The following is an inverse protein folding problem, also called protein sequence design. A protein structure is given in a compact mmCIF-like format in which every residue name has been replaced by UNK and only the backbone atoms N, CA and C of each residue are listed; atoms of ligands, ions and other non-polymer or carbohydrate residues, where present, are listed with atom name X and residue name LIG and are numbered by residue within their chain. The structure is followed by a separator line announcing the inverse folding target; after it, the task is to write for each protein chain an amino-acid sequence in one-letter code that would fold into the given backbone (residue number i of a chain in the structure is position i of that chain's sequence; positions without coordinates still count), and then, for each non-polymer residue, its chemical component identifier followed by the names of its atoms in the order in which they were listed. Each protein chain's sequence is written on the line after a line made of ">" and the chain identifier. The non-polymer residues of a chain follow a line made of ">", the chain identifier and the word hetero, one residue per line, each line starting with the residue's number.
data_IF_497692100362
#
_entry.id   IF_497692100362
#
_cell.length_a   1.000
_cell.length_b   1.000
_cell.length_c   1.000
_cell.angle_alpha   90.00
_cell.angle_beta   90.00
_cell.angle_gamma   90.00
#
_symmetry.space_group_name_H-M   'P 1'
#
loop_
_entity.id
_entity.type
_entity.pdbx_description
1 polymer ?
#
# COMPACT_ATOMS: atom_id res chain seq x y z
N UNK A 1 -25.06 -22.54 -19.65
CA UNK A 1 -24.21 -21.32 -19.47
C UNK A 1 -24.74 -20.71 -18.37
N UNK A 2 -24.71 -20.70 -17.10
CA UNK A 2 -25.30 -19.84 -16.00
C UNK A 2 -25.22 -18.41 -15.89
N UNK A 3 -26.34 -18.18 -15.84
CA UNK A 3 -25.81 -15.99 -16.21
C UNK A 3 -25.51 -15.71 -15.26
N UNK A 4 -26.01 -16.31 -13.84
CA UNK A 4 -25.26 -15.98 -12.70
C UNK A 4 -23.66 -16.02 -12.11
N UNK A 5 -23.43 -17.22 -12.72
CA UNK A 5 -22.01 -16.85 -12.86
C UNK A 5 -21.11 -15.65 -13.72
N UNK A 6 -21.88 -15.62 -15.11
CA UNK A 6 -20.90 -14.23 -15.40
C UNK A 6 -21.36 -12.98 -14.76
N UNK A 7 -22.22 -12.96 -14.11
CA UNK A 7 -22.66 -11.31 -13.68
C UNK A 7 -21.38 -11.04 -12.55
N UNK A 8 -21.88 -12.46 -11.38
CA UNK A 8 -20.77 -12.32 -10.54
C UNK A 8 -19.23 -11.96 -11.11
N UNK A 9 -18.48 -12.85 -11.75
CA UNK A 9 -17.55 -12.63 -12.40
C UNK A 9 -16.96 -11.01 -13.00
N UNK A 10 -18.14 -10.51 -13.52
CA UNK A 10 -18.64 -9.20 -14.14
C UNK A 10 -18.56 -8.57 -12.88
N UNK A 11 -19.01 -8.53 -11.96
CA UNK A 11 -19.24 -7.18 -11.17
C UNK A 11 -17.27 -7.64 -10.37
N UNK A 12 -16.65 -8.81 -10.23
CA UNK A 12 -15.71 -8.55 -9.40
C UNK A 12 -14.82 -8.45 -10.18
N UNK A 13 -14.61 -8.54 -11.66
CA UNK A 13 -13.91 -8.00 -12.54
C UNK A 13 -14.41 -6.51 -12.84
N UNK A 14 -15.04 -5.66 -12.79
CA UNK A 14 -15.81 -4.02 -12.73
C UNK A 14 -15.28 -3.73 -11.30
N UNK A 15 -15.18 -4.56 -10.45
CA UNK A 15 -14.62 -3.90 -8.72
C UNK A 15 -13.19 -4.15 -8.77
N UNK A 16 -12.63 -4.53 -9.85
CA UNK A 16 -11.26 -5.24 -9.65
C UNK A 16 -10.84 -4.05 -10.63
N UNK A 17 -11.16 -3.70 -11.61
CA UNK A 17 -10.71 -2.77 -12.34
C UNK A 17 -10.80 -1.14 -11.80
N UNK A 18 -11.53 -0.99 -10.69
CA UNK A 18 -11.66 -0.10 -9.68
C UNK A 18 -10.18 0.28 -8.87
N UNK A 19 -9.83 -0.93 -9.05
CA UNK A 19 -8.71 -0.98 -7.76
C UNK A 19 -7.34 -1.58 -8.40
N UNK A 20 -7.05 -0.49 -9.45
CA UNK A 20 -4.98 0.06 -10.18
C UNK A 20 -4.34 0.98 -9.20
N UNK A 21 -3.48 0.52 -8.29
CA UNK A 21 -3.07 1.30 -7.46
C UNK A 21 -1.50 0.99 -7.26
N UNK A 22 -0.69 1.75 -7.57
CA UNK A 22 0.78 1.51 -7.04
C UNK A 22 1.35 3.10 -6.76
N UNK A 23 1.96 2.89 -5.45
CA UNK A 23 2.32 3.71 -4.92
C UNK A 23 3.61 3.61 -3.40
N UNK A 24 4.32 4.26 -3.17
CA UNK A 24 5.25 4.69 -1.86
C UNK A 24 4.57 5.17 -0.67
N UNK A 25 4.34 3.74 0.35
CA UNK A 25 3.97 4.28 1.34
C UNK A 25 5.45 3.46 2.16
N UNK A 26 5.61 3.61 3.19
CA UNK A 26 6.82 3.07 4.40
C UNK A 26 6.86 1.32 3.49
N UNK A 27 8.26 0.67 3.52
CA UNK A 27 7.68 -0.55 2.92
C UNK A 27 6.54 -0.21 1.24
N UNK A 28 5.92 -0.97 0.95
CA UNK A 28 4.69 -1.06 0.00
C UNK A 28 3.51 -0.86 0.47
N UNK A 29 3.29 -0.50 1.48
CA UNK A 29 2.05 -0.06 2.05
C UNK A 29 1.43 1.06 2.16
N UNK A 30 0.01 0.79 1.24
CA UNK A 30 -1.22 2.23 1.13
C UNK A 30 -1.84 2.86 2.48
N UNK A 31 -1.89 4.16 2.63
CA UNK A 31 -3.12 4.56 3.64
C UNK A 31 -4.26 5.25 3.05
N UNK A 32 -4.22 5.17 1.60
CA UNK A 32 -4.71 6.11 0.66
C UNK A 32 -6.24 5.88 0.65
N UNK A 33 -7.01 5.41 2.08
CA UNK A 33 -8.10 5.16 2.32
C UNK A 33 -9.51 6.08 2.19
N UNK A 34 -9.27 7.08 2.40
CA UNK A 34 -9.80 8.27 2.31
C UNK A 34 -9.49 9.38 1.88
N UNK A 35 -10.21 10.51 1.60
CA UNK A 35 -9.99 11.71 0.91
C UNK A 35 -9.58 12.58 2.33
N UNK A 36 -10.15 12.31 3.27
CA UNK A 36 -10.78 12.84 4.85
C UNK A 36 -9.07 12.83 5.47
N UNK A 37 -9.05 11.80 5.55
CA UNK A 37 -7.97 10.90 6.38
C UNK A 37 -6.63 11.80 6.09
N UNK A 38 -6.38 11.97 4.00
CA UNK A 38 -5.22 12.14 3.75
C UNK A 38 -5.21 13.85 4.34
N UNK A 39 -5.93 14.64 4.54
CA UNK A 39 -6.18 15.97 4.73
C UNK A 39 -5.78 16.23 6.51
N UNK A 40 -5.42 15.05 6.89
CA UNK A 40 -4.95 15.23 8.52
C UNK A 40 -3.67 13.97 8.90
N UNK A 41 -3.47 13.99 7.52
CA UNK A 41 -1.74 12.68 7.26
C UNK A 41 -2.16 11.87 7.95
N UNK A 42 -3.50 11.29 7.79
CA UNK A 42 -4.15 10.15 8.45
C UNK A 42 -3.95 9.98 10.12
N UNK A 43 -3.90 10.99 10.71
CA UNK A 43 -4.12 11.23 12.01
C UNK A 43 -5.47 10.76 13.00
N UNK A 44 -5.27 9.72 14.19
CA UNK A 44 -6.32 9.56 14.71
C UNK A 44 -7.15 8.58 14.15
N UNK A 45 -6.80 8.04 13.22
CA UNK A 45 -7.88 7.12 12.53
C UNK A 45 -8.55 6.33 12.94
N UNK A 46 -8.36 5.70 14.10
CA UNK A 46 -8.60 4.75 15.00
C UNK A 46 -9.75 5.07 15.68
N UNK A 47 -9.99 6.29 15.87
CA UNK A 47 -10.83 7.50 16.75
C UNK A 47 -11.36 8.09 16.33
N UNK A 48 -11.72 7.83 14.89
CA UNK A 48 -12.39 8.67 14.26
C UNK A 48 -13.84 8.14 13.75
N UNK A 49 -14.83 9.16 13.24
CA UNK A 49 -16.58 8.42 12.84
C UNK A 49 -17.09 9.63 12.41
N UNK A 50 -16.37 10.12 11.26
CA UNK A 50 -16.75 11.48 10.80
C UNK A 50 -17.29 11.14 9.42
N UNK A 51 -16.87 9.74 8.83
CA UNK A 51 -17.72 9.33 7.52
C UNK A 51 -17.38 7.91 7.93
N UNK A 52 -17.94 7.04 6.81
CA UNK A 52 -17.91 6.02 6.64
C UNK A 52 -16.25 4.96 6.47
N UNK A 53 -15.60 5.88 5.51
CA UNK A 53 -14.18 5.50 5.52
C UNK A 53 -13.66 5.21 6.82
N UNK A 54 -13.97 5.36 7.82
CA UNK A 54 -13.30 5.44 9.23
C UNK A 54 -13.22 4.15 9.54
N UNK A 55 -14.34 2.60 8.98
CA UNK A 55 -14.50 1.68 9.44
C UNK A 55 -13.87 0.78 8.94
N UNK A 56 -12.87 1.06 8.00
CA UNK A 56 -11.49 0.85 7.16
C UNK A 56 -10.29 0.84 8.15
N UNK A 57 -10.47 1.59 8.84
CA UNK A 57 -9.11 1.64 9.81
C UNK A 57 -9.48 0.61 11.11
N UNK A 58 -10.69 0.99 11.48
CA UNK A 58 -11.03 0.64 12.57
C UNK A 58 -12.53 0.32 12.86
N UNK A 59 -13.16 -0.99 13.05
CA UNK A 59 -14.83 -1.58 12.42
C UNK A 59 -15.54 -0.86 13.62
N UNK A 60 -14.55 -0.94 15.08
CA UNK A 60 -15.88 -0.03 16.00
C UNK A 60 -15.79 1.07 15.86
N UNK A 61 -15.87 1.89 15.14
CA UNK A 61 -15.96 3.44 14.53
C UNK A 61 -17.65 3.26 14.00
N UNK A 62 -17.54 2.37 13.52
CA UNK A 62 -19.07 2.07 13.42
C UNK A 62 -20.38 2.22 14.19
N UNK A 63 -19.64 1.96 15.50
CA UNK A 63 -20.72 2.18 17.03
C UNK A 63 -20.94 4.20 16.67
N UNK A 64 -20.13 4.87 16.24
CA UNK A 64 -20.25 6.50 16.12
C UNK A 64 -21.19 7.17 15.25
N UNK A 65 -21.94 6.15 14.24
CA UNK A 65 -22.79 6.14 13.22
C UNK A 65 -23.93 5.99 13.85
N UNK A 66 -25.34 6.83 13.34
CA UNK A 66 -26.18 6.74 13.92
C UNK A 66 -27.58 6.72 12.31
N UNK A 67 -26.91 6.68 11.31
CA UNK A 67 -27.60 6.85 10.32
C UNK A 67 -26.67 6.17 9.26
N UNK A 68 -27.30 5.17 8.05
CA UNK A 68 -26.30 4.44 7.47
C UNK A 68 -25.73 5.50 6.48
N UNK A 69 -24.38 5.12 6.05
CA UNK A 69 -23.40 6.21 5.39
C UNK A 69 -22.60 5.32 4.79
N UNK A 70 -22.33 6.18 3.49
CA UNK A 70 -21.90 5.65 2.69
C UNK A 70 -20.46 7.12 2.18
N UNK A 71 -19.26 6.68 1.27
CA UNK A 71 -18.21 6.93 0.72
C UNK A 71 -18.13 6.89 -0.28
N UNK A 72 -17.60 7.60 -1.03
CA UNK A 72 -16.67 7.08 -2.35
C UNK A 72 -15.80 8.08 -2.93
N UNK A 73 -14.45 7.93 -3.27
CA UNK A 73 -13.53 8.71 -4.00
C UNK A 73 -12.57 8.13 -4.43
N UNK A 74 -11.56 8.62 -4.34
CA UNK A 74 -10.24 8.45 -4.45
C UNK A 74 -8.89 8.96 -4.13
N UNK A 75 -7.74 9.16 -4.32
CA UNK A 75 -6.31 9.71 -3.89
C UNK A 75 -5.49 9.48 -5.22
N UNK A 76 -5.30 10.33 -6.06
CA UNK A 76 -4.35 10.49 -6.89
C UNK A 76 -2.68 11.12 -6.51
N UNK A 77 -2.01 9.95 -6.75
CA UNK A 77 -0.64 10.13 -6.09
C UNK A 77 0.48 10.02 -7.48
N UNK A 78 1.27 11.53 -7.23
CA UNK A 78 2.26 11.73 -8.48
C UNK A 78 3.55 11.88 -7.35
N UNK A 79 4.02 10.45 -7.65
CA UNK A 79 5.45 10.69 -7.07
C UNK A 79 6.94 11.30 -8.05
N UNK A 80 7.98 11.46 -7.75
CA UNK A 80 9.17 11.95 -8.22
C UNK A 80 10.16 11.19 -7.54
N UNK A 81 10.62 10.20 -7.99
CA UNK A 81 11.58 9.21 -7.38
C UNK A 81 12.66 9.04 -8.66
N UNK A 82 13.51 9.16 -7.79
CA UNK A 82 14.90 9.64 -8.97
C UNK A 82 16.17 8.89 -8.32
N UNK A 83 16.72 7.86 -9.53
CA UNK A 83 18.14 7.07 -9.23
C UNK A 83 19.39 7.92 -9.98
N UNK A 84 20.31 8.17 -9.37
CA UNK A 84 21.29 8.67 -10.05
C UNK A 84 22.52 7.71 -9.57
N UNK A 85 23.76 8.26 -10.30
CA UNK A 85 25.24 7.59 -10.07
C UNK A 85 26.13 6.62 -11.33
N UNK A 86 27.13 6.54 -11.32
CA UNK A 86 27.74 5.90 -12.34
C UNK A 86 28.21 4.76 -11.71
N UNK A 87 28.06 3.87 -12.79
CA UNK A 87 28.66 2.30 -12.66
C UNK A 87 30.25 2.02 -12.70
N UNK A 88 30.80 1.16 -11.93
CA UNK A 88 32.70 0.97 -12.50
C UNK A 88 33.02 0.85 -14.00
N UNK A 89 32.22 0.80 -15.04
CA UNK A 89 32.71 1.07 -15.80
C UNK A 89 32.48 2.57 -16.62
N UNK A 90 31.92 3.41 -15.60
CA UNK A 90 32.15 5.17 -15.97
C UNK A 90 30.33 5.19 -16.83
N UNK A 91 29.60 3.98 -16.95
CA UNK A 91 28.14 3.79 -17.34
C UNK A 91 27.64 4.72 -16.40
N UNK A 92 26.26 5.88 -16.88
CA UNK A 92 25.28 6.49 -16.72
C UNK A 92 24.72 5.39 -15.61
N UNK A 93 24.33 5.80 -14.59
CA UNK A 93 22.98 4.98 -13.69
C UNK A 93 21.53 5.88 -13.26
N UNK A 94 21.58 7.25 -14.20
CA UNK A 94 20.24 8.11 -13.87
C UNK A 94 19.68 7.20 -14.14
N UNK A 95 18.26 7.78 -13.86
CA UNK A 95 16.81 7.50 -13.67
C UNK A 95 15.84 7.94 -13.03
N UNK A 96 15.38 8.66 -13.72
CA UNK A 96 14.10 9.71 -13.25
C UNK A 96 12.62 9.26 -13.53
N UNK A 97 11.69 9.86 -12.39
CA UNK A 97 10.93 9.80 -12.56
C UNK A 97 10.22 7.96 -12.74
N UNK A 98 11.32 6.87 -12.44
CA UNK A 98 10.67 5.86 -12.21
C UNK A 98 9.80 4.92 -11.48
N UNK A 99 9.02 5.77 -10.98
CA UNK A 99 7.49 5.51 -10.41
C UNK A 99 6.11 6.21 -11.19
N UNK A 100 5.44 5.71 -11.46
CA UNK A 100 4.79 6.15 -12.35
C UNK A 100 3.31 6.59 -11.73
N UNK A 101 2.55 7.98 -11.91
CA UNK A 101 1.51 8.54 -10.94
C UNK A 101 0.43 7.55 -10.83
N UNK A 102 -0.26 7.41 -9.64
CA UNK A 102 -1.55 6.39 -9.66
C UNK A 102 -2.37 7.38 -8.92
N UNK A 103 -4.08 6.34 -9.27
CA UNK A 103 -4.71 6.77 -8.73
C UNK A 103 -5.50 5.44 -7.59
N UNK A 104 -5.85 5.95 -6.89
CA UNK A 104 -6.34 4.81 -5.30
C UNK A 104 -7.75 5.20 -5.22
N UNK A 105 -8.62 4.53 -5.88
CA UNK A 105 -10.34 4.37 -5.37
C UNK A 105 -10.62 4.12 -3.84
N UNK A 106 -11.21 4.22 -3.73
CA UNK A 106 -12.06 3.80 -2.68
C UNK A 106 -13.63 4.22 -2.46
N UNK A 107 -13.95 2.90 -1.89
CA UNK A 107 -15.62 3.00 -1.49
C UNK A 107 -15.86 2.04 0.20
N UNK A 108 -16.78 2.96 0.97
CA UNK A 108 -16.94 2.35 2.10
C UNK A 108 -18.73 2.71 2.22
N UNK A 109 -19.18 1.84 2.87
CA UNK A 109 -20.61 1.78 3.75
C UNK A 109 -20.86 0.81 4.68
N UNK A 110 -21.54 2.10 5.96
CA UNK A 110 -21.97 1.09 7.25
C UNK A 110 -23.12 1.57 6.90
N UNK A 111 -23.81 0.58 7.75
CA UNK A 111 -25.48 -0.01 8.24
C UNK A 111 -25.45 -0.28 9.70
N UNK A 112 -25.95 0.84 10.31
CA UNK A 112 -26.96 0.58 11.83
C UNK A 112 -27.56 -0.21 11.67
N UNK A 113 -27.81 -1.28 12.33
CA UNK A 113 -28.47 -2.43 12.89
C UNK A 113 -29.68 -1.98 13.49
N UNK A 114 -29.18 -1.83 14.89
CA UNK A 114 -29.82 -1.07 16.09
C UNK A 114 -28.76 -0.43 16.75
N UNK A 115 -29.53 -0.08 17.97
CA UNK A 115 -28.43 0.90 19.12
C UNK A 115 -27.28 0.07 19.41
N UNK A 116 -27.22 -1.22 19.24
CA UNK A 116 -25.95 -1.96 19.41
C UNK A 116 -25.12 -2.77 18.17
N UNK A 117 -25.49 -2.84 17.13
CA UNK A 117 -25.26 -3.51 16.19
C UNK A 117 -25.25 -2.62 14.80
N UNK A 118 -23.68 -2.98 14.75
CA UNK A 118 -23.81 -1.77 12.43
C UNK A 118 -22.82 -3.48 11.94
N UNK A 119 -23.35 -3.06 10.73
CA UNK A 119 -22.10 -3.73 9.39
C UNK A 119 -21.93 -2.79 8.77
N UNK A 120 -20.72 -3.08 8.42
CA UNK A 120 -19.64 -2.46 6.93
C UNK A 120 -19.29 -3.05 6.06
N UNK A 121 -18.80 -2.44 4.84
CA UNK A 121 -18.00 -3.09 3.78
C UNK A 121 -17.82 -1.95 3.21
N UNK A 122 -16.58 -2.28 2.28
CA UNK A 122 -15.45 -1.44 2.34
C UNK A 122 -14.79 -1.93 0.74
N UNK A 123 -14.09 -1.27 -0.07
CA UNK A 123 -13.19 -1.41 -1.44
C UNK A 123 -12.09 -0.69 -1.28
N UNK A 124 -11.01 -1.28 -0.73
CA UNK A 124 -9.48 -0.13 -0.69
C UNK A 124 -8.43 -0.55 -1.43
N UNK A 125 -7.40 -0.08 -0.98
CA UNK A 125 -6.10 -0.84 -1.60
C UNK A 125 -5.33 -0.50 -0.28
N UNK A 126 -4.74 -1.73 0.38
CA UNK A 126 -3.70 -1.09 1.33
C UNK A 126 -2.48 -1.17 1.03
N UNK A 127 -1.95 -2.07 -0.31
CA UNK A 127 -0.76 -2.38 -0.40
C UNK A 127 -0.35 -1.80 -1.79
N UNK A 128 0.60 -1.68 -2.73
CA UNK A 128 1.20 -1.74 -3.96
C UNK A 128 2.23 -0.85 -3.90
N UNK A 129 2.46 -0.71 -5.21
CA UNK A 129 3.95 -0.44 -6.26
C UNK A 129 4.44 -0.45 -7.23
N UNK A 130 4.89 0.59 -7.70
CA UNK A 130 5.53 0.73 -9.08
C UNK A 130 7.01 1.27 -9.17
N UNK A 131 7.28 0.84 -9.61
CA UNK A 131 8.64 1.40 -10.64
C UNK A 131 9.20 0.69 -12.16
N UNK A 132 9.59 1.22 -13.01
CA UNK A 132 9.61 1.29 -14.15
C UNK A 132 10.97 2.08 -14.85
N UNK A 133 11.63 1.05 -15.10
CA UNK A 133 13.31 1.44 -15.75
C UNK A 133 13.46 1.26 -17.63
N UNK A 134 13.83 2.00 -17.92
CA UNK A 134 14.00 1.88 -19.49
C UNK A 134 14.61 0.11 -19.61
N UNK A 135 14.18 -0.54 -20.68
CA UNK A 135 14.74 -1.69 -20.69
C UNK A 135 15.81 -1.76 -20.78
N UNK A 136 16.81 -1.07 -21.42
CA UNK A 136 18.33 -0.94 -21.66
C UNK A 136 19.27 -0.16 -20.61
N UNK A 137 18.62 -0.33 -19.53
CA UNK A 137 19.14 0.45 -17.93
C UNK A 137 20.45 -0.35 -17.87
N UNK A 138 21.59 0.44 -17.75
CA UNK A 138 22.78 -0.18 -17.21
C UNK A 138 22.46 -1.33 -15.96
N UNK A 139 21.84 -0.90 -14.59
CA UNK A 139 21.73 -1.96 -13.73
C UNK A 139 20.46 -2.45 -14.32
N UNK A 140 20.02 -3.26 -14.93
CA UNK A 140 18.71 -3.52 -15.50
C UNK A 140 18.42 -5.20 -15.05
N UNK A 141 19.48 -5.70 -14.56
CA UNK A 141 19.58 -6.78 -13.55
C UNK A 141 18.75 -6.22 -11.89
N UNK A 142 18.75 -5.06 -11.65
CA UNK A 142 18.42 -4.65 -10.03
C UNK A 142 17.13 -3.43 -10.60
N UNK A 143 17.20 -3.02 -11.78
CA UNK A 143 15.93 -2.52 -12.17
C UNK A 143 14.84 -3.19 -12.94
N UNK A 144 14.34 -2.54 -14.20
CA UNK A 144 13.24 -3.32 -14.84
C UNK A 144 12.80 -2.81 -14.34
N UNK A 145 11.53 -3.99 -14.38
CA UNK A 145 9.77 -3.31 -14.01
C UNK A 145 9.81 -4.21 -12.70
N UNK A 146 9.18 -3.72 -11.41
CA UNK A 146 8.27 -4.00 -10.39
C UNK A 146 6.86 -3.68 -10.06
N UNK A 147 5.80 -4.61 -9.90
CA UNK A 147 4.56 -3.93 -9.95
C UNK A 147 4.03 -5.00 -9.43
N UNK A 148 3.28 -3.81 -8.15
CA UNK A 148 2.39 -4.98 -7.33
C UNK A 148 0.67 -3.91 -7.00
N UNK A 149 -0.34 -4.55 -7.18
CA UNK A 149 -1.62 -4.12 -7.14
C UNK A 149 -1.76 -4.97 -6.17
N UNK A 150 -2.63 -4.30 -5.23
CA UNK A 150 -3.77 -4.91 -4.23
C UNK A 150 -4.97 -3.95 -4.68
N UNK A 151 -6.38 -5.26 -4.12
CA UNK A 151 -7.59 -4.49 -3.69
C UNK A 151 -8.19 -5.33 -2.24
N UNK A 152 -8.45 -4.80 -1.59
CA UNK A 152 -8.99 -4.86 -0.71
C UNK A 152 -10.14 -4.88 -0.12
N UNK A 153 -11.15 -6.07 -0.34
CA UNK A 153 -12.55 -6.27 0.06
C UNK A 153 -13.11 -6.60 1.81
N UNK A 154 -13.37 -5.45 2.05
CA UNK A 154 -13.83 -5.86 3.55
C UNK A 154 -15.06 -6.42 4.00
N UNK A 155 -15.46 -7.20 5.02
CA UNK A 155 -17.27 -6.98 5.65
C UNK A 155 -16.62 -7.07 7.13
N UNK A 156 -17.31 -6.30 7.46
CA UNK A 156 -17.51 -6.07 9.14
C UNK A 156 -18.55 -5.93 9.72
N UNK A 157 -18.19 -6.18 11.22
CA UNK A 157 -19.63 -5.46 11.91
C UNK A 157 -18.93 -4.76 13.64
N UNK A 158 -19.40 -4.66 14.00
CA UNK A 158 -19.79 -3.81 15.03
C UNK A 158 -20.39 -3.73 16.06
N UNK A 159 -19.88 -3.90 17.32
CA UNK A 159 -20.92 -4.12 18.59
C UNK A 159 -20.97 -2.89 19.60
N UNK A 160 -21.33 -2.17 20.30
CA UNK A 160 -21.62 -1.56 21.62
C UNK A 160 -21.47 -2.19 22.84
N UNK A 161 -20.99 -2.35 23.48
CA UNK A 161 -20.72 -3.20 25.01
C UNK A 161 -21.48 -2.12 25.81
N UNK A 162 -21.08 -1.09 26.02
CA UNK A 162 -21.78 0.14 26.72
C UNK A 162 -21.35 1.64 26.25
N UNK A 163 -21.71 2.73 27.15
CA UNK A 163 -21.54 3.82 26.94
C UNK A 163 -20.19 4.13 26.78
N UNK A 164 -19.02 3.66 26.53
CA UNK A 164 -17.61 3.65 27.00
C UNK A 164 -17.18 3.13 25.66
N UNK A 165 -17.15 1.43 25.64
CA UNK A 165 -16.82 0.92 24.94
C UNK A 165 -17.53 0.19 23.77
N UNK A 166 -16.79 -0.14 22.57
CA UNK A 166 -17.36 -0.61 21.25
C UNK A 166 -16.15 -1.42 20.19
N UNK A 167 -16.50 -2.43 20.21
CA UNK A 167 -15.96 -3.56 19.47
C UNK A 167 -16.46 -3.75 18.16
N UNK A 168 -14.97 -4.03 17.10
CA UNK A 168 -15.35 -4.06 15.52
C UNK A 168 -14.69 -6.04 15.58
N UNK A 169 -14.97 -6.53 14.27
CA UNK A 169 -14.29 -7.28 13.77
C UNK A 169 -14.65 -7.08 12.12
N UNK A 170 -13.49 -7.46 10.94
CA UNK A 170 -13.85 -7.66 9.57
C UNK A 170 -13.30 -8.73 9.03
N UNK A 171 -13.75 -9.30 7.68
CA UNK A 171 -13.16 -9.89 7.18
C UNK A 171 -12.45 -9.36 6.11
N UNK A 172 -11.11 -9.92 5.80
CA UNK A 172 -10.34 -9.17 4.33
C UNK A 172 -10.14 -10.00 3.73
N UNK A 173 -10.82 -9.97 2.09
CA UNK A 173 -10.65 -10.37 1.17
C UNK A 173 -9.44 -9.76 -0.38
N UNK A 174 -8.46 -10.25 0.08
CA UNK A 174 -7.37 -9.58 -1.03
C UNK A 174 -6.93 -10.07 -2.07
N UNK A 175 -7.33 -9.25 -3.47
CA UNK A 175 -6.48 -9.84 -4.80
C UNK A 175 -5.66 -9.23 -4.73
N UNK A 176 -4.34 -9.64 -5.15
CA UNK A 176 -3.29 -8.85 -5.53
C UNK A 176 -2.77 -9.33 -6.61
N UNK A 177 -2.03 -8.86 -7.50
CA UNK A 177 -1.37 -9.25 -8.92
C UNK A 177 -0.05 -8.71 -9.05
N UNK A 178 0.83 -9.25 -9.82
CA UNK A 178 2.79 -8.77 -9.19
C UNK A 178 3.24 -9.26 -9.92
N UNK A 179 3.80 -8.34 -10.94
CA UNK A 179 4.37 -8.55 -11.89
C UNK A 179 6.50 -7.91 -11.75
N UNK A 180 6.99 -8.68 -12.25
CA UNK A 180 8.53 -8.55 -11.94
C UNK A 180 9.17 -8.34 -13.48
N UNK A 181 10.27 -7.76 -13.80
CA UNK A 181 10.76 -7.89 -14.84
C UNK A 181 12.26 -7.72 -14.82
N UNK A 182 13.08 -8.18 -14.97
CA UNK A 182 14.88 -7.94 -14.99
C UNK A 182 15.61 -7.71 -16.72
N UNK A 183 15.88 -7.01 -16.33
CA UNK A 183 17.23 -6.91 -18.11
C UNK A 183 18.57 -7.14 -17.60
N UNK A 184 19.47 -7.67 -18.81
CA UNK A 184 20.89 -8.04 -18.55
C UNK A 184 21.40 -6.50 -18.21
N UNK A 185 21.29 -5.78 -18.96
CA UNK A 185 21.91 -4.02 -18.39
C UNK A 185 23.31 -4.23 -19.05
N UNK A 186 24.42 -3.78 -18.29
CA UNK A 186 25.93 -4.08 -18.53
C UNK A 186 26.60 -5.21 -18.33
N UNK A 187 25.55 -6.07 -17.54
CA UNK A 187 26.38 -7.05 -17.06
C UNK A 187 25.80 -8.09 -18.55
N UNK A 188 25.05 -7.83 -19.44
CA UNK A 188 24.75 -8.22 -20.66
C UNK A 188 26.13 -8.52 -21.83
N UNK A 189 27.14 -7.59 -21.44
CA UNK A 189 28.42 -8.27 -22.33
C UNK A 189 29.64 -9.00 -22.05
N UNK A 190 29.15 -9.48 -20.52
CA UNK A 190 29.79 -10.37 -20.07
C UNK A 190 29.19 -11.93 -21.16
N UNK A 191 27.65 -11.99 -20.95
CA UNK A 191 27.29 -13.11 -21.45
C UNK A 191 27.06 -12.81 -22.84
N UNK A 192 27.67 -11.76 -23.41
CA UNK A 192 27.70 -11.07 -25.02
C UNK A 192 25.82 -11.55 -25.38
N UNK A 193 25.30 -10.60 -24.82
CA UNK A 193 23.75 -10.83 -24.85
C UNK A 193 23.43 -9.24 -25.06
N UNK A 194 22.76 -8.64 -25.55
CA UNK A 194 22.19 -6.76 -25.79
C UNK A 194 21.78 -6.97 -24.09
N UNK A 195 21.91 -5.55 -23.98
CA UNK A 195 21.51 -5.01 -22.53
C UNK A 195 20.33 -4.50 -22.19
N UNK A 196 19.16 -4.88 -23.08
CA UNK A 196 17.54 -4.98 -23.23
C UNK A 196 17.36 -6.38 -23.45
N UNK A 197 17.88 -7.50 -23.05
CA UNK A 197 17.05 -9.05 -23.33
C UNK A 197 17.32 -9.43 -21.61
N UNK A 198 15.69 -9.49 -21.89
CA UNK A 198 15.17 -9.91 -20.40
C UNK A 198 15.20 -11.08 -20.04
N UNK A 199 16.16 -10.98 -18.62
CA UNK A 199 16.61 -11.74 -18.16
C UNK A 199 16.01 -12.84 -17.34
N UNK A 200 14.75 -11.76 -16.49
CA UNK A 200 13.49 -12.08 -15.64
C UNK A 200 12.31 -11.66 -16.13
N UNK A 201 11.10 -12.58 -16.28
CA UNK A 201 9.23 -12.19 -16.32
C UNK A 201 8.93 -13.00 -15.50
N UNK A 202 8.05 -12.42 -14.38
CA UNK A 202 7.52 -13.23 -12.94
C UNK A 202 5.92 -12.24 -13.35
N UNK A 203 4.65 -12.88 -13.29
CA UNK A 203 3.77 -12.36 -13.21
C UNK A 203 2.52 -13.73 -12.85
N UNK A 204 1.67 -13.19 -11.97
CA UNK A 204 0.88 -13.56 -11.26
C UNK A 204 -0.21 -13.06 -10.38
N UNK A 205 -1.64 -13.94 -10.30
CA UNK A 205 -2.74 -12.92 -9.25
C UNK A 205 -3.15 -14.38 -8.73
N UNK A 206 -3.33 -13.69 -7.61
CA UNK A 206 -4.22 -14.71 -6.46
C UNK A 206 -4.62 -14.11 -5.83
N UNK A 207 -5.57 -14.86 -4.26
CA UNK A 207 -5.92 -14.17 -3.88
C UNK A 207 -5.39 -14.60 -2.36
N UNK A 208 -5.57 -13.56 -1.20
CA UNK A 208 -5.39 -13.98 0.23
C UNK A 208 -6.21 -13.22 1.10
N UNK A 209 -6.01 -13.73 1.92
CA UNK A 209 -7.49 -13.94 3.53
C UNK A 209 -6.75 -13.06 4.75
N UNK A 210 -7.32 -12.27 4.98
CA UNK A 210 -6.91 -11.87 6.61
C UNK A 210 -8.54 -11.31 7.20
N UNK A 211 -7.76 -11.03 8.37
CA UNK A 211 -9.03 -10.29 9.43
C UNK A 211 -8.75 -8.88 9.92
N UNK A 212 -9.76 -8.15 10.50
CA UNK A 212 -9.19 -6.99 11.31
C UNK A 212 -10.20 -7.00 12.60
N UNK A 213 -9.63 -6.34 13.20
CA UNK A 213 -10.61 -5.90 14.42
C UNK A 213 -10.17 -4.32 15.32
N UNK A 214 -10.98 -3.98 16.31
CA UNK A 214 -10.83 -2.70 16.45
C UNK A 214 -11.29 -2.47 18.28
N UNK A 215 -10.90 -1.85 18.92
CA UNK A 215 -11.91 -1.44 20.21
C UNK A 215 -11.79 -0.07 19.81
N UNK A 216 -13.11 1.12 20.32
CA UNK A 216 -13.18 2.20 20.65
C UNK A 216 -13.30 2.55 22.13
N UNK A 217 -12.69 3.10 22.43
CA UNK A 217 -12.80 3.89 24.17
C UNK A 217 -13.45 5.31 23.95
N UNK A 218 -14.87 5.38 24.24
CA UNK A 218 -15.29 6.81 24.36
C UNK A 218 -15.33 7.00 25.94
N UNK A 219 -14.08 7.84 26.32
CA UNK A 219 -14.50 8.54 27.45
C UNK A 219 -15.29 9.72 27.94
N UNK A 220 -15.82 9.95 27.18
CA UNK A 220 -16.88 11.34 27.24
C UNK A 220 -16.98 11.34 25.75
N UNK A 221 -17.94 12.54 25.14
CA UNK A 221 -18.20 13.14 23.85
C UNK A 221 -17.04 13.73 23.17
N UNK A 222 -16.03 13.93 23.42
CA UNK A 222 -15.22 14.72 23.33
C UNK A 222 -13.62 14.36 23.06
N UNK A 223 -13.68 13.05 24.17
CA UNK A 223 -12.39 12.54 24.49
C UNK A 223 -12.54 10.25 24.13
N UNK A 224 -11.99 10.67 23.30
CA UNK A 224 -11.58 9.16 22.21
C UNK A 224 -10.75 8.10 22.35
N UNK A 225 -10.51 7.02 22.43
CA UNK A 225 -9.37 6.34 21.87
C UNK A 225 -9.53 5.27 21.28
N UNK A 226 -8.78 4.43 20.35
CA UNK A 226 -8.69 3.54 19.62
C UNK A 226 -7.60 2.50 19.46
N UNK A 227 -7.82 1.35 19.35
CA UNK A 227 -7.03 0.66 19.10
C UNK A 227 -7.18 -0.48 17.93
N UNK A 228 -6.52 -0.52 17.06
CA UNK A 228 -6.89 -1.67 15.90
C UNK A 228 -5.54 -2.52 15.93
N UNK A 229 -5.82 -3.46 14.87
CA UNK A 229 -5.14 -4.37 14.41
C UNK A 229 -5.46 -4.82 12.98
N UNK A 230 -4.90 -5.17 12.30
CA UNK A 230 -4.79 -6.09 11.13
C UNK A 230 -4.14 -6.85 11.15
N UNK A 231 -4.61 -7.88 10.16
CA UNK A 231 -3.73 -9.44 10.13
C UNK A 231 -2.84 -9.31 9.13
N UNK A 232 -1.75 -10.36 9.08
CA UNK A 232 -1.14 -10.41 7.42
C UNK A 232 -2.06 -11.46 6.52
N UNK A 233 -1.60 -10.63 5.91
CA UNK A 233 -2.37 -11.70 4.46
C UNK A 233 -0.92 -12.58 3.86
N UNK A 234 -1.29 -13.55 3.74
CA UNK A 234 -0.38 -14.65 2.75
C UNK A 234 -0.86 -14.39 1.21
N UNK A 235 -0.33 -14.13 0.53
CA UNK A 235 -0.71 -14.20 -1.08
C UNK A 235 0.28 -15.36 -1.82
N UNK A 236 -0.16 -16.67 -2.16
CA UNK A 236 0.82 -17.56 -2.61
C UNK A 236 0.20 -17.82 -3.95
N UNK A 237 1.03 -16.94 -5.01
CA UNK A 237 1.25 -16.81 -6.11
C UNK A 237 1.22 -17.97 -6.86
N UNK A 238 0.46 -19.05 -7.78
CA UNK A 238 0.89 -19.23 -8.95
C UNK A 238 0.94 -18.95 -9.83
N UNK A 239 1.96 -18.56 -10.72
CA UNK A 239 2.12 -17.48 -12.32
C UNK A 239 3.28 -18.34 -13.12
N UNK A 240 3.67 -17.78 -13.78
CA UNK A 240 4.28 -17.99 -15.40
C UNK A 240 5.63 -16.97 -15.07
N UNK A 241 6.63 -18.08 -15.37
CA UNK A 241 8.04 -17.43 -15.30
C UNK A 241 8.81 -17.79 -16.58
N UNK A 242 9.34 -16.56 -17.24
CA UNK A 242 10.17 -16.54 -18.45
C UNK A 242 11.83 -15.82 -18.03
N UNK A 243 12.79 -16.48 -18.97
CA UNK A 243 14.11 -15.98 -18.93
C UNK A 243 14.95 -16.20 -20.60
N UNK A 244 15.23 -15.21 -21.00
CA UNK A 244 15.80 -15.56 -22.02
C UNK A 244 17.27 -15.98 -22.01
N UNK A 245 17.70 -16.07 -20.77
CA UNK A 245 18.90 -16.46 -20.41
C UNK A 245 19.01 -18.04 -20.79
N UNK A 246 20.52 -18.71 -21.30
CA UNK A 246 20.46 -19.91 -21.70
C UNK A 246 20.36 -20.96 -20.79
N UNK A 247 19.22 -21.95 -20.80
CA UNK A 247 19.52 -23.08 -19.53
C UNK A 247 20.85 -23.54 -19.24
N UNK A 248 21.94 -23.69 -20.27
CA UNK A 248 23.00 -23.83 -19.54
C UNK A 248 24.09 -23.62 -18.68
N UNK A 249 23.60 -22.33 -18.43
CA UNK A 249 23.79 -21.32 -17.29
C UNK A 249 23.41 -22.17 -15.85
N UNK A 250 21.81 -23.15 -15.87
CA UNK A 250 21.42 -23.59 -14.36
C UNK A 250 22.43 -24.71 -14.14
N UNK A 251 23.53 -24.84 -14.67
CA UNK A 251 24.51 -26.36 -14.42
C UNK A 251 24.99 -25.69 -13.64
N UNK A 252 26.10 -23.98 -13.64
CA UNK A 252 26.86 -23.91 -12.64
C UNK A 252 26.17 -22.81 -11.80
N UNK A 253 24.84 -22.49 -12.32
CA UNK A 253 24.37 -20.99 -11.42
C UNK A 253 22.73 -21.68 -10.02
N UNK A 254 23.17 -21.08 -9.24
CA UNK A 254 22.13 -20.69 -8.28
C UNK A 254 22.13 -19.92 -8.23
N UNK A 255 20.54 -19.17 -8.15
CA UNK A 255 20.28 -17.67 -8.13
C UNK A 255 20.17 -17.29 -7.01
N UNK A 256 20.03 -17.77 -5.92
CA UNK A 256 19.98 -17.77 -4.57
C UNK A 256 21.07 -17.21 -4.10
N UNK A 257 22.18 -17.33 -4.77
CA UNK A 257 23.42 -17.16 -4.15
C UNK A 257 24.31 -16.29 -4.97
N UNK A 258 23.89 -16.22 -6.63
CA UNK A 258 24.79 -15.65 -7.36
C UNK A 258 23.93 -13.74 -7.97
N UNK A 259 22.52 -14.55 -7.22
CA UNK A 259 20.86 -13.28 -8.06
C UNK A 259 21.04 -13.40 -9.32
N UNK A 260 21.76 -14.00 -10.03
CA UNK A 260 21.14 -14.54 -11.60
C UNK A 260 20.24 -15.23 -11.65
N UNK A 261 19.18 -14.83 -12.34
CA UNK A 261 18.05 -15.44 -12.63
C UNK A 261 18.04 -16.79 -13.47
N UNK A 262 17.67 -17.96 -13.04
CA UNK A 262 17.34 -19.37 -13.70
C UNK A 262 16.92 -19.11 -15.49
N UNK A 263 17.64 -19.18 -16.49
CA UNK A 263 18.13 -19.57 -17.59
C UNK A 263 16.40 -20.64 -18.01
N UNK A 264 15.77 -20.25 -18.99
CA UNK A 264 14.92 -20.93 -19.92
C UNK A 264 14.65 -20.78 -21.14
N UNK A 265 15.68 -20.53 -22.04
CA UNK A 265 15.77 -20.31 -23.59
C UNK A 265 14.59 -19.45 -24.35
N UNK A 266 14.22 -18.51 -23.60
CA UNK A 266 12.94 -17.76 -23.37
C UNK A 266 11.46 -18.95 -23.58
N UNK A 267 11.57 -20.31 -22.69
CA UNK A 267 10.44 -20.64 -22.61
C UNK A 267 9.34 -20.27 -21.27
N UNK A 268 8.40 -20.17 -21.50
CA UNK A 268 7.80 -19.85 -20.15
C UNK A 268 7.47 -21.30 -19.36
N UNK A 269 7.78 -21.59 -17.82
CA UNK A 269 7.53 -22.24 -17.52
C UNK A 269 6.51 -21.90 -15.76
N UNK A 270 5.58 -22.86 -15.30
CA UNK A 270 5.36 -22.43 -13.99
C UNK A 270 5.87 -21.97 -13.18
N UNK A 271 5.67 -21.33 -12.27
CA UNK A 271 6.71 -20.47 -10.87
C UNK A 271 5.55 -20.36 -9.71
N UNK A 272 6.06 -20.34 -8.95
CA UNK A 272 5.33 -19.82 -7.53
C UNK A 272 6.49 -19.06 -6.63
N UNK A 273 5.74 -18.07 -6.17
CA UNK A 273 6.16 -16.59 -5.11
C UNK A 273 5.26 -16.98 -3.90
N UNK A 274 5.59 -16.75 -2.89
CA UNK A 274 4.37 -16.34 -1.64
C UNK A 274 4.89 -15.02 -1.21
N UNK A 275 4.05 -13.86 -1.27
CA UNK A 275 4.07 -12.35 -0.86
C UNK A 275 3.33 -12.11 0.61
N UNK A 276 4.07 -12.04 1.39
CA UNK A 276 3.72 -11.81 2.79
C UNK A 276 3.41 -10.48 2.77
N UNK A 277 2.21 -10.18 3.75
CA UNK A 277 1.71 -8.69 3.81
C UNK A 277 1.58 -8.29 4.98
N UNK A 278 2.15 -7.57 5.95
CA UNK A 278 2.73 -7.43 7.02
C UNK A 278 1.30 -7.44 7.97
N UNK A 279 1.26 -7.71 9.02
CA UNK A 279 0.30 -7.26 10.02
C UNK A 279 0.60 -5.90 10.34
N UNK A 280 -0.69 -4.78 10.99
CA UNK A 280 -0.43 -3.64 11.49
C UNK A 280 -1.16 -3.86 12.83
N UNK A 281 -0.82 -2.78 13.55
CA UNK A 281 -1.19 -2.49 15.23
C UNK A 281 -1.22 -0.80 14.95
N UNK A 282 -2.46 -0.19 15.66
CA UNK A 282 -2.28 1.24 15.75
C UNK A 282 -3.10 1.65 16.92
N UNK A 283 -2.84 2.91 17.45
CA UNK A 283 -3.29 3.36 18.74
C UNK A 283 -3.93 4.64 18.19
N UNK A 284 -4.69 5.19 18.62
CA UNK A 284 -5.47 6.59 17.94
C UNK A 284 -6.11 7.26 18.87
N UNK A 285 -6.17 8.69 19.41
CA UNK A 285 -6.37 9.39 20.20
C UNK A 285 -7.30 10.73 19.25
N UNK A 286 -8.25 10.99 19.52
CA UNK A 286 -9.38 12.34 19.24
C UNK A 286 -9.83 12.72 20.19
N UNK A 287 -9.38 14.15 20.28
CA UNK A 287 -9.69 15.47 21.60
C UNK A 287 -10.23 16.57 21.17
N UNK A 288 -11.42 16.80 21.54
CA UNK A 288 -12.04 18.09 21.04
C UNK A 288 -11.86 18.71 22.32
N UNK A 289 -10.81 19.78 22.25
CA UNK A 289 -10.14 20.77 23.29
C UNK A 289 -10.68 22.11 23.31
N UNK A 290 -11.08 22.28 22.59
CA UNK A 290 -12.21 23.61 22.11
C UNK A 290 -13.31 23.55 21.62
N UNK A 291 -14.86 24.30 21.50
CA UNK A 291 -15.62 23.87 20.76
C UNK A 291 -15.32 24.06 19.31
N UNK A 292 -14.41 24.80 19.17
CA UNK A 292 -14.48 24.85 17.29
C UNK A 292 -13.12 23.76 16.61
N UNK A 293 -11.94 23.44 18.01
CA UNK A 293 -10.88 22.58 17.87
C UNK A 293 -10.66 20.76 18.38
N UNK A 294 -10.75 19.93 17.43
CA UNK A 294 -10.02 18.81 17.78
C UNK A 294 -8.48 18.76 17.69
N UNK A 295 -8.02 17.78 18.56
CA UNK A 295 -6.43 17.30 18.32
C UNK A 295 -6.83 15.85 18.34
N UNK A 296 -5.82 15.46 17.48
CA UNK A 296 -5.89 13.88 16.97
C UNK A 296 -4.15 13.05 16.62
N UNK A 297 -4.34 12.23 16.96
CA UNK A 297 -2.99 11.61 16.70
C UNK A 297 -3.17 10.11 16.68
N UNK A 298 -1.81 9.56 16.06
CA UNK A 298 -2.08 7.98 15.87
C UNK A 298 -0.10 7.76 15.84
N UNK A 299 0.11 6.30 16.42
CA UNK A 299 1.44 5.53 16.20
C UNK A 299 0.29 4.06 15.92
N UNK A 300 1.35 3.91 14.84
CA UNK A 300 1.51 2.39 14.27
C UNK A 300 2.17 1.48 14.09
N UNK A 301 2.33 0.96 14.50
CA UNK A 301 3.58 -0.40 13.90
C UNK A 301 2.89 -1.65 12.84
N UNK A 302 3.84 -1.66 11.90
CA UNK A 302 4.02 -2.33 10.89
C UNK A 302 5.31 -3.80 11.12
N UNK A 303 4.53 -5.14 11.05
CA UNK A 303 5.62 -5.72 11.31
C UNK A 303 5.87 -6.28 10.06
N UNK A 304 6.62 -5.31 9.66
CA UNK A 304 7.50 -5.55 7.90
C UNK A 304 8.47 -6.71 8.19
N UNK A 305 9.30 -7.08 9.15
CA UNK A 305 9.80 -8.40 9.23
C UNK A 305 9.39 -9.50 9.08
N UNK A 306 8.05 -10.01 8.91
CA UNK A 306 7.03 -11.13 7.90
C UNK A 306 7.80 -10.98 6.27
N UNK A 307 8.21 -9.90 5.76
CA UNK A 307 8.66 -9.65 4.34
C UNK A 307 9.97 -10.03 4.43
N UNK A 308 10.61 -11.43 4.19
CA UNK A 308 12.58 -11.22 4.09
C UNK A 308 12.80 -11.56 2.64
N UNK A 309 11.94 -12.16 2.02
CA UNK A 309 12.53 -12.68 0.36
C UNK A 309 11.86 -12.40 -0.62
N UNK A 310 12.11 -11.95 -1.66
CA UNK A 310 11.24 -12.42 -3.06
C UNK A 310 11.53 -13.71 -3.45
N UNK A 311 11.15 -14.85 -3.63
CA UNK A 311 11.29 -16.06 -3.97
C UNK A 311 10.76 -16.96 -4.86
N UNK A 312 10.69 -17.05 -6.17
CA UNK A 312 9.87 -17.91 -7.51
C UNK A 312 10.78 -19.06 -7.14
N UNK A 313 9.88 -19.85 -7.07
CA UNK A 313 10.38 -21.30 -7.37
C UNK A 313 9.61 -22.15 -8.09
N UNK A 314 10.26 -23.23 -9.21
CA UNK A 314 9.33 -24.03 -10.15
C UNK A 314 8.92 -25.28 -9.57
N UNK A 315 8.56 -25.98 -10.57
CA UNK A 315 7.72 -26.95 -10.56
C UNK A 315 8.61 -28.44 -9.06
N UNK A 316 9.57 -28.46 -9.92
CA UNK A 316 10.67 -29.35 -9.15
C UNK A 316 11.28 -28.76 -7.97
N UNK A 317 10.53 -27.34 -7.37
CA UNK A 317 11.39 -27.09 -6.54
C UNK A 317 12.68 -26.27 -6.39
N UNK A 318 13.23 -25.90 -7.66
CA UNK A 318 14.52 -24.93 -8.15
C UNK A 318 13.94 -23.64 -7.95
N UNK A 319 14.98 -23.01 -7.67
CA UNK A 319 15.34 -21.52 -7.42
C UNK A 319 15.03 -20.81 -8.88
N UNK A 320 13.96 -19.81 -9.29
CA UNK A 320 13.69 -19.65 -10.64
C UNK A 320 14.36 -17.60 -10.90
N UNK A 321 13.95 -17.46 -9.10
CA UNK A 321 14.15 -15.44 -9.19
C UNK A 321 14.93 -15.75 -7.75
N UNK A 322 15.51 -14.77 -6.93
CA UNK A 322 15.50 -14.72 -5.82
C UNK A 322 16.28 -13.35 -5.06
N UNK A 323 15.89 -12.77 -4.48
CA UNK A 323 15.84 -11.33 -3.74
C UNK A 323 16.00 -11.42 -2.32
N UNK A 324 16.77 -11.28 -1.52
CA UNK A 324 16.93 -10.51 -0.13
C UNK A 324 16.20 -10.06 0.42
N UNK A 325 15.01 -9.58 1.13
CA UNK A 325 14.62 -7.95 1.00
C UNK A 325 15.15 -7.77 2.99
N UNK A 326 14.76 -9.04 3.77
CA UNK A 326 15.20 -8.68 5.07
C UNK A 326 14.78 -7.52 5.88
N UNK A 327 13.34 -7.34 5.73
CA UNK A 327 12.63 -6.25 6.02
C UNK A 327 13.07 -6.10 7.50
N UNK A 328 12.38 -5.14 8.14
CA UNK A 328 12.74 -4.83 9.64
C UNK A 328 11.14 -4.10 10.49
N UNK A 329 10.73 -4.62 11.38
CA UNK A 329 9.08 -3.49 11.38
C UNK A 329 9.70 -2.19 11.72
N UNK A 330 8.59 -1.40 11.05
CA UNK A 330 8.49 0.16 11.61
C UNK A 330 7.21 0.67 12.26
N UNK A 331 7.95 1.83 12.37
CA UNK A 331 6.51 2.85 13.47
C UNK A 331 6.44 4.07 11.96
N UNK A 332 4.93 4.53 12.35
CA UNK A 332 4.21 5.69 11.77
C UNK A 332 3.20 6.21 12.88
N UNK A 333 3.77 7.36 13.12
CA UNK A 333 3.31 8.32 13.59
C UNK A 333 3.29 9.41 13.50
N UNK A 334 1.70 9.67 13.53
CA UNK A 334 0.45 10.94 12.59
C UNK A 334 0.66 11.80 13.79
N UNK A 335 0.34 13.02 13.41
CA UNK A 335 -0.61 14.10 14.57
C UNK A 335 -0.87 15.55 13.44
N UNK A 336 -2.42 15.43 14.09
CA UNK A 336 -3.02 16.72 13.28
C UNK A 336 -4.13 17.21 13.88
N UNK A 337 -4.65 18.24 13.05
CA UNK A 337 -5.98 19.06 14.03
C UNK A 337 -7.30 19.57 13.38
N UNK A 338 -7.86 19.64 13.45
CA UNK A 338 -9.55 19.71 12.99
C UNK A 338 -9.86 21.06 13.70
N UNK A 339 -10.41 22.04 12.51
CA UNK A 339 -11.42 23.38 12.74
C UNK A 339 -12.29 23.24 12.37
N UNK A 340 -13.45 23.12 13.07
CA UNK A 340 -14.84 23.38 12.38
C UNK A 340 -14.80 24.66 12.55
N UNK A 341 -15.32 25.66 11.80
CA UNK A 341 -15.67 27.09 11.26
C UNK A 341 -16.96 27.00 11.17
N UNK A 342 -17.66 26.59 10.23
CA UNK A 342 -19.27 26.67 10.60
C UNK A 342 -20.04 25.22 10.87
N UNK A 343 -21.26 25.64 10.33
CA UNK A 343 -22.22 24.32 10.03
C UNK A 343 -21.69 23.31 8.77
N UNK A 344 -21.03 24.08 7.47
CA UNK A 344 -20.56 23.68 6.57
C UNK A 344 -19.31 23.55 5.82
N UNK A 345 -18.37 23.86 6.51
CA UNK A 345 -17.48 24.59 6.47
C UNK A 345 -15.97 23.25 7.54
N UNK A 346 -15.55 22.43 7.46
CA UNK A 346 -14.29 22.14 8.06
C UNK A 346 -12.92 22.31 7.58
N UNK A 347 -12.02 22.52 8.32
CA UNK A 347 -10.53 22.55 7.67
C UNK A 347 -9.90 21.43 8.77
N UNK A 348 -8.74 20.94 7.65
CA UNK A 348 -7.66 19.93 9.19
C UNK A 348 -6.44 20.04 8.41
N UNK A 349 -5.19 19.66 9.34
CA UNK A 349 -4.05 19.77 8.73
C UNK A 349 -3.58 18.53 9.43
N UNK A 350 -2.33 17.78 8.83
CA UNK A 350 -1.51 17.07 9.75
C UNK A 350 0.14 17.00 9.30
N UNK A 351 0.48 16.42 10.76
CA UNK A 351 2.12 15.82 10.09
C UNK A 351 1.87 14.54 10.56
N UNK A 352 2.81 13.75 9.82
CA UNK A 352 3.25 12.54 10.14
C UNK A 352 4.98 12.05 9.37
N UNK A 353 5.34 10.91 10.57
CA UNK A 353 6.81 10.29 10.08
C UNK A 353 6.41 9.69 9.87
N UNK A 354 7.12 8.35 8.80
CA UNK A 354 7.23 7.08 8.50
C UNK A 354 8.71 6.68 8.67
N UNK A 355 8.85 5.71 9.75
CA UNK A 355 10.36 5.24 9.59
C UNK A 355 10.44 3.92 8.29
N UNK A 356 11.53 3.87 7.41
CA UNK A 356 11.71 2.74 6.66
C UNK A 356 11.82 1.20 7.58
N UNK A 357 11.29 0.46 6.91
CA UNK A 357 11.27 -1.03 7.18
C UNK A 357 12.62 -1.46 6.66
N UNK A 358 13.28 -0.65 5.28
CA UNK A 358 14.62 -1.42 4.76
C UNK A 358 15.60 -0.73 5.40
N UNK A 359 16.43 -1.81 5.61
CA UNK A 359 18.07 -2.29 6.27
C UNK A 359 18.98 -1.06 5.31
N UNK A 360 19.68 -0.31 5.87
CA UNK A 360 20.43 0.49 4.88
C UNK A 360 21.30 -0.50 3.70
N UNK A 361 21.79 -1.75 3.92
CA UNK A 361 22.62 -2.74 3.50
C UNK A 361 21.57 -3.54 2.53
N UNK A 362 20.27 -3.50 2.31
CA UNK A 362 18.89 -4.06 2.10
C UNK A 362 18.51 -2.90 1.01
N UNK A 363 18.70 -1.84 1.14
CA UNK A 363 18.06 -1.03 0.28
C UNK A 363 18.16 -1.42 -1.02
N UNK A 364 17.31 -1.31 -1.95
CA UNK A 364 16.80 -1.46 -3.60
C UNK A 364 16.28 -0.38 -4.29
N UNK A 365 16.69 -0.20 -6.27
CA UNK A 365 16.10 0.65 -6.62
C UNK A 365 14.67 -0.03 -7.11
N UNK A 366 14.26 -1.71 -7.42
CA UNK A 366 13.90 -2.10 -7.74
C UNK A 366 12.69 -1.65 -6.90
N UNK A 367 12.24 -1.54 -5.36
CA UNK A 367 11.76 -1.05 -4.33
C UNK A 367 12.16 -0.04 -3.13
N UNK A 368 12.30 1.09 -3.96
CA UNK A 368 13.32 2.85 -3.24
C UNK A 368 12.31 3.03 -2.00
N UNK A 369 13.25 2.78 -0.99
CA UNK A 369 12.37 2.99 0.27
C UNK A 369 13.17 4.14 1.54
N UNK A 370 12.43 4.92 1.85
CA UNK A 370 13.42 5.92 2.55
C UNK A 370 12.63 6.57 3.83
N UNK A 371 12.92 7.10 4.88
CA UNK A 371 12.30 8.20 5.99
C UNK A 371 11.46 8.41 5.21
N UNK A 372 10.04 9.35 5.76
CA UNK A 372 9.67 10.01 5.24
C UNK A 372 8.83 11.21 5.84
N UNK A 373 9.10 12.26 5.67
CA UNK A 373 7.60 13.38 6.28
C UNK A 373 6.48 13.95 5.17
N UNK A 374 5.64 13.74 6.16
CA UNK A 374 4.14 14.14 5.70
C UNK A 374 3.99 15.11 5.99
N UNK A 375 3.15 16.08 5.01
CA UNK A 375 2.52 17.56 5.51
C UNK A 375 1.44 17.50 4.67
N UNK A 376 -0.04 17.71 5.37
CA UNK A 376 -1.29 17.24 4.73
C UNK A 376 -2.05 18.64 5.35
N UNK A 377 -2.74 19.00 4.34
CA UNK A 377 -4.27 20.24 4.37
C UNK A 377 -5.52 19.46 3.92
N UNK A 378 -6.48 19.60 4.50
CA UNK A 378 -8.05 19.77 3.69
C UNK A 378 -8.88 20.16 4.07
N UNK A 379 -9.97 20.23 3.45
CA UNK A 379 -11.14 20.78 3.51
C UNK A 379 -12.44 19.75 3.61
N UNK A 380 -13.45 19.95 4.39
CA UNK A 380 -14.60 19.00 4.36
C UNK A 380 -15.90 20.54 3.65
N UNK A 381 -16.74 20.52 3.16
CA UNK A 381 -18.18 21.18 2.33
C UNK A 381 -19.15 20.38 2.82
N UNK A 382 -19.88 20.65 4.14
CA UNK A 382 -21.40 19.98 4.10
C UNK A 382 -22.72 20.80 3.27
N UNK A 383 -22.84 20.14 2.30
CA UNK A 383 -24.04 20.89 1.38
C UNK A 383 -25.38 20.67 2.08
N UNK A 384 -25.42 19.85 2.91
CA UNK A 384 -26.62 19.82 4.00
C UNK A 384 -27.05 18.65 5.13
N UNK A 385 -27.16 18.12 5.71
CA UNK A 385 -27.27 17.27 6.82
C UNK A 385 -26.84 15.84 6.38
N UNK A 386 -26.95 15.50 5.41
CA UNK A 386 -26.96 14.24 4.43
C UNK A 386 -25.66 14.36 3.06
N UNK A 387 -25.41 15.41 2.66
CA UNK A 387 -24.12 15.21 1.74
C UNK A 387 -23.20 16.30 2.25
N UNK A 388 -22.00 15.14 1.76
CA UNK A 388 -20.47 16.31 1.88
C UNK A 388 -19.46 16.16 0.94
N UNK A 389 -18.56 16.87 0.53
CA UNK A 389 -17.32 16.78 -0.23
C UNK A 389 -16.05 16.98 0.58
N UNK A 390 -15.15 15.99 0.68
CA UNK A 390 -13.89 16.10 1.26
C UNK A 390 -12.68 15.89 0.30
N UNK A 391 -11.82 17.20 0.41
CA UNK A 391 -10.45 17.17 -0.44
C UNK A 391 -9.53 16.86 0.50
N UNK A 392 -7.82 16.49 0.17
CA UNK A 392 -7.09 16.58 0.81
C UNK A 392 -5.95 16.70 -0.12
N UNK A 393 -5.22 17.60 0.30
CA UNK A 393 -4.38 17.24 -0.25
C UNK A 393 -2.68 16.90 0.91
N UNK A 394 -1.25 16.16 0.36
CA UNK A 394 -0.45 16.27 0.88
C UNK A 394 0.56 16.27 0.57
N UNK A 395 1.97 16.34 1.09
CA UNK A 395 3.43 16.76 0.27
C UNK A 395 4.12 15.59 1.29
N UNK A 396 4.76 14.65 0.40
CA UNK A 396 5.62 13.68 1.00
C UNK A 396 6.70 13.91 0.54
N UNK A 397 8.15 14.19 1.78
CA UNK A 397 9.13 14.31 1.47
C UNK A 397 10.02 12.88 1.89
N UNK A 398 10.12 12.26 0.59
CA UNK A 398 11.08 11.34 1.88
C UNK A 398 13.11 11.45 1.89
N UNK A 399 13.83 11.16 2.81
CA UNK A 399 15.07 11.25 2.99
C UNK A 399 15.62 10.88 1.91
N UNK A 400 16.93 11.02 1.54
CA UNK A 400 17.99 11.30 0.40
C UNK A 400 18.74 9.84 1.15
N UNK A 401 19.03 8.88 0.08
CA UNK A 401 19.54 7.77 0.89
C UNK A 401 20.40 6.80 -0.36
N UNK A 402 22.01 6.64 -0.13
CA UNK A 402 22.07 5.44 -0.80
C UNK A 402 21.87 4.29 -0.75
N UNK A 403 22.02 3.55 -1.93
CA UNK A 403 21.76 2.35 -1.76
C UNK A 403 22.79 1.66 -2.76
N UNK A 404 23.38 0.27 -2.43
CA UNK A 404 24.52 -0.66 -2.69
C UNK A 404 23.60 -1.45 -3.32
N UNK A 405 23.64 -2.28 -3.94
CA UNK A 405 23.30 -3.48 -5.21
C UNK A 405 24.15 -3.71 -5.88
N UNK A 406 24.36 -5.05 -5.64
CA UNK A 406 26.06 -5.81 -6.39
C UNK A 406 26.81 -5.06 -6.93
N UNK A 407 27.91 -4.42 -7.50
CA UNK A 407 28.47 -3.92 -7.80
C UNK A 407 28.07 -2.30 -8.38
N UNK A 408 27.32 -2.03 -8.03
CA UNK A 408 26.42 -0.79 -8.18
C UNK A 408 25.94 0.26 -6.92
N UNK A 409 26.13 2.02 -6.41
CA UNK A 409 25.97 2.50 -6.06
C UNK A 409 25.36 3.69 -6.54
N UNK A 410 23.92 3.60 -5.94
CA UNK A 410 23.53 4.56 -6.34
C UNK A 410 22.73 5.52 -5.30
N UNK A 411 22.57 6.85 -5.52
CA UNK A 411 21.66 7.89 -4.98
C UNK A 411 20.62 7.54 -5.17
N UNK A 412 19.21 7.78 -3.91
CA UNK A 412 18.16 7.52 -4.31
C UNK A 412 17.53 8.45 -3.48
N UNK A 413 16.51 9.57 -4.48
CA UNK A 413 15.87 10.60 -3.75
C UNK A 413 14.19 10.38 -3.95
N UNK A 414 13.15 10.70 -3.22
CA UNK A 414 11.79 10.24 -3.63
C UNK A 414 11.02 11.27 -3.07
N UNK A 415 9.98 11.92 -3.48
CA UNK A 415 9.04 12.75 -2.64
C UNK A 415 7.44 12.70 -3.72
N UNK A 416 6.47 13.22 -3.22
CA UNK A 416 5.80 12.70 -3.75
C UNK A 416 4.46 13.96 -3.56
N UNK A 417 2.97 14.37 -4.43
CA UNK A 417 2.01 15.12 -3.87
C UNK A 417 1.03 14.05 -4.00
N UNK A 418 0.25 14.11 -3.22
CA UNK A 418 -0.81 13.25 -3.04
C UNK A 418 -2.23 14.40 -3.04
N UNK A 419 -3.25 13.87 -4.15
CA UNK A 419 -4.41 14.49 -3.92
C UNK A 419 -5.94 13.93 -4.24
N UNK A 420 -6.49 14.25 -2.61
CA UNK A 420 -7.80 13.38 -2.45
C UNK A 420 -8.91 14.03 -2.52
N UNK A 421 -10.19 13.51 -3.48
CA UNK A 421 -11.42 13.90 -3.42
C UNK A 421 -12.51 12.60 -3.06
N UNK A 422 -13.30 13.02 -1.52
CA UNK A 422 -14.53 11.46 -1.80
C UNK A 422 -15.80 12.99 -1.30
N UNK A 423 -16.91 12.02 -1.98
CA UNK A 423 -18.13 12.50 -1.62
C UNK A 423 -19.12 11.50 -0.55
N UNK A 424 -19.68 12.00 0.40
CA UNK A 424 -20.20 10.90 1.67
C UNK A 424 -21.58 11.35 1.69
N UNK A 425 -22.54 10.13 1.96
CA UNK A 425 -24.30 10.62 1.76
C UNK A 425 -24.16 9.61 2.76
N UNK A 426 -25.11 10.56 4.17
CA UNK A 426 -25.78 10.37 5.36
C UNK A 426 -27.32 9.96 4.42
N UNK A 427 -27.78 8.36 4.50
CA UNK A 427 -29.22 8.24 4.31
C UNK A 427 -30.42 9.04 5.57
#
# INVERSE_FOLDING_TARGET
>A
MNHKNLFAKSAVAAAVALVSSHVYAAGFQLNEFSSIGLGRAYSGEGAMGDTAASASRNPATMALMDRPAFSIGAVYIDPDVNISGRSQSGRSLDANNIAPSQWVPNIHYVQPINDQWWIGASATSNYGLATEFNNGYTAGGYGGKTDLMTGNFNLSTAYRLNEHFSVGVGFDAVYAKAKIERYAGESGAALRIPADTQVAHLKGDEWGYGWNAGILYEVDENNRFGFTYRSEVKVDFDGDYKSNLPSALNAVNNPQQSGIPYGTNGSTIPGALTLNLPEMWEVSGWHKVAPQWAVHYSMAYTSWSQFQELKATGSNGQTLFYKDESYRDAWRIALGTTYFYDKNWTFRTGIAFDDSPVPADKRSISIPDQDRLWLSAGTSYAFDDNASVDVGISYMHGQNVTVKEGPYTFNSEGKAWLYGANFNYKF
#
